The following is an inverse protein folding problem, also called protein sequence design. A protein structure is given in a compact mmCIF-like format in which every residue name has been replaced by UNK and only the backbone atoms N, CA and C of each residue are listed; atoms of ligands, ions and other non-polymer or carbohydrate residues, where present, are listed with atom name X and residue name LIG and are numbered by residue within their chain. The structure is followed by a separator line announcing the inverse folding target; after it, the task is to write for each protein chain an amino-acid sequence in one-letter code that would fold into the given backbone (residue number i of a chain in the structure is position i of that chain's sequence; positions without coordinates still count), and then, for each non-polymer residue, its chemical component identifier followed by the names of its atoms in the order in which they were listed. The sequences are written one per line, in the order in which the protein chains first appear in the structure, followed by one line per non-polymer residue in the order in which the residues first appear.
data_IF_026236255042
#
_entry.id   IF_026236255042
#
_cell.length_a   1.000
_cell.length_b   1.000
_cell.length_c   1.000
_cell.angle_alpha   90.00
_cell.angle_beta   90.00
_cell.angle_gamma   90.00
#
_symmetry.space_group_name_H-M   'P 1'
#
loop_
_entity.id
_entity.type
_entity.pdbx_description
1 polymer ?
#
# COMPACT_ATOMS: atom_id res chain seq x y z
N UNK A 1 -16.65 5.44 -7.95
CA UNK A 1 -16.18 6.21 -6.71
C UNK A 1 -14.26 6.19 -7.43
N UNK A 2 -14.09 7.77 -7.22
CA UNK A 2 -12.44 8.09 -7.64
C UNK A 2 -11.47 7.31 -6.41
N UNK A 3 -12.16 6.98 -5.32
CA UNK A 3 -11.21 6.17 -4.18
C UNK A 3 -10.91 5.05 -4.40
N UNK A 4 -12.14 4.34 -5.64
CA UNK A 4 -11.65 2.42 -5.60
C UNK A 4 -10.64 2.16 -6.39
N UNK A 5 -9.76 2.51 -7.52
CA UNK A 5 -8.60 2.02 -7.81
C UNK A 5 -7.04 2.34 -7.28
N UNK A 6 -7.45 3.48 -6.59
CA UNK A 6 -6.23 4.12 -6.02
C UNK A 6 -6.46 3.00 -4.43
N UNK A 7 -6.79 2.77 -4.19
CA UNK A 7 -7.46 2.03 -2.85
C UNK A 7 -6.79 0.51 -2.79
N UNK A 8 -7.04 0.05 -4.05
CA UNK A 8 -7.20 -1.38 -4.76
C UNK A 8 -5.58 -1.69 -4.90
N UNK A 9 -4.98 -0.79 -5.37
CA UNK A 9 -3.83 -1.15 -5.96
C UNK A 9 -2.93 -0.72 -4.45
N UNK A 10 -3.42 -0.01 -3.52
CA UNK A 10 -2.38 0.03 -1.95
C UNK A 10 -2.90 -1.11 -1.76
N UNK A 11 -3.95 -1.57 -1.89
CA UNK A 11 -4.73 -2.48 -0.78
C UNK A 11 -3.41 -3.97 -1.48
N UNK A 12 -2.99 -4.15 -2.84
CA UNK A 12 -2.03 -5.30 -3.39
C UNK A 12 -0.45 -4.72 -3.23
N UNK A 13 0.07 -3.86 -2.70
CA UNK A 13 1.27 -3.21 -2.31
C UNK A 13 1.79 -3.80 -1.71
N UNK A 14 2.39 -5.31 -1.83
CA UNK A 14 3.26 -6.04 -1.21
C UNK A 14 4.88 -5.61 -1.32
N UNK A 15 5.12 -5.19 -2.22
CA UNK A 15 6.84 -4.71 -2.68
C UNK A 15 7.81 -4.90 -1.64
N UNK A 16 7.53 -3.29 -0.51
CA UNK A 16 8.24 -3.67 0.60
C UNK A 16 9.05 -4.86 0.70
N UNK A 17 8.22 -5.24 0.87
CA UNK A 17 8.11 -7.20 1.87
C UNK A 17 8.91 -8.06 1.25
N UNK A 18 8.94 -7.65 -0.20
CA UNK A 18 9.50 -9.17 -1.37
C UNK A 18 11.12 -9.35 -0.92
N UNK A 19 11.40 -8.17 -0.57
CA UNK A 19 12.70 -8.71 -0.28
C UNK A 19 13.61 -9.35 1.11
N UNK A 20 12.94 -8.90 2.31
CA UNK A 20 12.97 -9.91 3.41
C UNK A 20 12.59 -10.84 2.99
N UNK A 21 11.36 -11.36 2.86
CA UNK A 21 11.02 -12.62 2.19
C UNK A 21 11.75 -13.10 1.35
N UNK A 22 12.43 -12.56 0.58
CA UNK A 22 13.40 -13.58 -0.34
C UNK A 22 14.60 -14.03 0.51
N UNK A 23 14.98 -12.92 1.60
CA UNK A 23 16.45 -13.01 2.01
C UNK A 23 15.91 -14.16 2.84
N UNK A 24 14.97 -14.23 3.62
CA UNK A 24 14.44 -15.37 4.70
C UNK A 24 14.11 -16.76 4.05
N UNK A 25 13.90 -16.89 3.09
CA UNK A 25 13.51 -18.05 1.92
C UNK A 25 14.46 -19.21 1.77
N UNK A 26 14.32 -20.05 2.20
CA UNK A 26 15.37 -21.26 2.76
C UNK A 26 15.73 -21.73 1.24
N UNK A 27 16.90 -21.85 0.13
CA UNK A 27 17.68 -21.77 -0.60
C UNK A 27 16.40 -20.81 -2.00
N UNK A 28 17.26 -19.77 -1.82
CA UNK A 28 16.38 -18.46 -2.56
C UNK A 28 16.18 -18.47 -4.10
N UNK A 29 15.17 -18.69 -4.64
CA UNK A 29 15.44 -18.84 -6.16
C UNK A 29 14.22 -17.98 -6.65
N UNK A 30 14.32 -17.50 -8.22
CA UNK A 30 13.40 -16.59 -8.97
C UNK A 30 12.07 -17.45 -8.93
N UNK A 31 11.88 -18.22 -9.03
CA UNK A 31 10.94 -19.44 -9.45
C UNK A 31 10.17 -19.57 -8.42
N UNK A 32 10.58 -19.51 -7.11
CA UNK A 32 10.11 -20.18 -6.06
C UNK A 32 9.63 -18.66 -5.14
N UNK A 33 10.16 -17.59 -5.24
CA UNK A 33 9.91 -16.38 -4.77
C UNK A 33 8.78 -15.88 -5.71
N UNK A 34 8.53 -16.23 -7.03
CA UNK A 34 7.10 -15.78 -8.03
C UNK A 34 5.95 -16.61 -7.36
N UNK A 35 6.31 -17.83 -7.50
CA UNK A 35 5.50 -18.86 -6.27
C UNK A 35 4.86 -18.33 -5.14
N UNK A 36 5.71 -18.33 -4.35
CA UNK A 36 5.56 -17.22 -2.94
C UNK A 36 4.44 -16.04 -2.77
N UNK A 37 5.15 -15.13 -4.39
CA UNK A 37 4.22 -14.13 -4.53
C UNK A 37 2.91 -14.24 -4.93
N UNK A 38 2.69 -15.23 -6.12
CA UNK A 38 1.32 -15.95 -6.76
C UNK A 38 0.92 -16.29 -5.84
N UNK A 39 0.78 -16.83 -4.76
CA UNK A 39 -0.19 -17.97 -3.80
C UNK A 39 -0.24 -16.88 -2.74
N UNK A 40 0.28 -15.98 -2.06
CA UNK A 40 0.13 -14.61 -1.80
C UNK A 40 -0.62 -13.67 -1.60
N UNK A 41 -0.80 -13.80 -2.98
CA UNK A 41 -1.24 -12.56 -3.76
C UNK A 41 -3.01 -13.23 -4.46
N UNK A 42 -3.20 -14.04 -4.10
CA UNK A 42 -4.36 -15.42 -4.58
C UNK A 42 -5.04 -15.34 -3.41
N UNK A 43 -4.05 -15.86 -2.04
CA UNK A 43 -5.04 -15.83 -1.08
C UNK A 43 -5.44 -14.59 -0.24
N UNK A 44 -4.49 -13.49 -0.81
CA UNK A 44 -5.17 -11.95 -0.13
C UNK A 44 -6.78 -11.63 -0.91
N UNK A 45 -6.02 -11.60 -2.44
CA UNK A 45 -7.38 -11.55 -3.21
C UNK A 45 -8.95 -12.17 -2.49
N UNK A 46 -8.56 -13.76 -2.31
CA UNK A 46 -10.32 -13.89 -2.12
C UNK A 46 -10.49 -13.25 -0.69
N UNK A 47 -9.39 -13.48 0.12
CA UNK A 47 -9.70 -12.73 1.69
C UNK A 47 -10.19 -11.33 1.49
N UNK A 48 -9.57 -10.66 0.45
CA UNK A 48 -10.36 -9.09 0.40
C UNK A 48 -11.86 -9.51 -0.43
N UNK A 49 -12.03 -10.49 -0.93
CA UNK A 49 -13.39 -10.16 -2.27
C UNK A 49 -14.05 -10.78 -1.02
N UNK A 50 -14.16 -11.79 -0.28
CA UNK A 50 -15.29 -12.43 1.02
C UNK A 50 -16.02 -11.48 1.50
N UNK A 51 -14.43 -10.27 2.14
CA UNK A 51 -14.74 -9.32 3.35
C UNK A 51 -15.50 -8.15 2.72
N UNK A 52 -15.04 -8.07 1.31
CA UNK A 52 -16.04 -6.92 0.52
C UNK A 52 -17.34 -7.24 -0.17
N UNK A 53 -17.88 -8.54 -0.50
CA UNK A 53 -18.62 -9.33 -0.59
C UNK A 53 -19.71 -9.30 0.02
N UNK A 54 -19.35 -9.40 1.27
CA UNK A 54 -20.06 -10.23 2.47
C UNK A 54 -20.58 -8.67 3.76
N UNK A 55 -19.17 -7.66 3.49
CA UNK A 55 -19.59 -6.15 3.85
C UNK A 55 -20.71 -5.43 3.23
N UNK A 56 -20.45 -5.60 1.70
CA UNK A 56 -21.57 -5.07 1.09
C UNK A 56 -22.77 -5.53 1.32
N UNK A 57 -22.82 -6.93 0.90
CA UNK A 57 -24.49 -7.37 1.22
C UNK A 57 -24.75 -7.19 2.61
N UNK A 58 -24.46 -7.15 3.70
CA UNK A 58 -24.71 -6.98 4.93
C UNK A 58 -25.29 -5.29 4.96
N UNK A 59 -24.91 -3.97 4.34
CA UNK A 59 -25.50 -2.85 4.77
C UNK A 59 -25.65 -2.28 3.47
N UNK A 60 -25.63 -2.90 2.16
CA UNK A 60 -25.70 -2.52 1.16
C UNK A 60 -25.87 -0.63 0.42
N UNK A 61 -26.36 0.27 -0.07
CA UNK A 61 -26.19 1.30 0.14
C UNK A 61 -25.66 2.09 1.06
N UNK A 62 -25.63 1.77 2.46
CA UNK A 62 -25.33 2.08 3.67
C UNK A 62 -24.04 1.95 4.14
N UNK A 63 -23.09 0.99 3.23
CA UNK A 63 -21.53 0.91 3.49
C UNK A 63 -21.13 2.47 3.46
N UNK A 64 -20.48 2.54 4.58
CA UNK A 64 -19.25 3.75 5.25
C UNK A 64 -18.22 3.79 4.28
N UNK A 65 -17.58 4.72 4.52
CA UNK A 65 -15.75 4.51 4.18
C UNK A 65 -14.97 3.51 5.11
N UNK A 66 -15.15 3.17 6.26
CA UNK A 66 -14.47 2.27 7.41
C UNK A 66 -16.02 1.48 7.76
N UNK A 67 -15.72 0.07 7.07
CA UNK A 67 -16.82 -0.84 7.46
C UNK A 67 -17.15 -1.42 8.91
N UNK A 68 -15.83 -1.08 10.13
CA UNK A 68 -15.65 -1.61 10.85
C UNK A 68 -16.32 -0.45 11.68
N UNK A 69 -16.23 0.75 11.21
CA UNK A 69 -17.06 1.86 11.97
C UNK A 69 -18.47 1.74 11.45
N UNK A 70 -19.28 1.64 10.57
CA UNK A 70 -20.79 1.07 10.42
C UNK A 70 -20.74 0.14 11.55
N UNK A 71 -20.43 -1.12 11.23
CA UNK A 71 -20.51 -2.19 12.53
C UNK A 71 -20.64 -2.05 13.68
N UNK A 72 -19.86 -0.90 14.37
CA UNK A 72 -19.53 -0.51 15.36
C UNK A 72 -20.58 0.46 15.78
N UNK A 73 -21.61 1.18 14.90
CA UNK A 73 -22.53 2.09 14.85
C UNK A 73 -23.62 1.52 14.89
N UNK A 74 -24.18 -0.02 14.27
CA UNK A 74 -25.03 -0.57 14.39
C UNK A 74 -25.27 -1.88 15.35
N UNK A 75 -23.98 -1.61 15.95
CA UNK A 75 -23.98 -3.32 17.24
C UNK A 75 -22.62 -2.25 17.76
N UNK A 76 -23.43 -1.73 19.19
CA UNK A 76 -22.06 -0.83 19.63
C UNK A 76 -21.61 -1.43 21.18
N UNK A 77 -22.39 -2.80 21.36
CA UNK A 77 -21.88 -3.21 22.60
C UNK A 77 -21.61 -4.96 22.12
N UNK A 78 -21.66 -4.89 21.02
CA UNK A 78 -21.09 -6.70 20.71
C UNK A 78 -19.62 -6.80 21.09
N UNK A 79 -19.69 -8.03 21.43
CA UNK A 79 -18.01 -8.46 22.05
C UNK A 79 -17.36 -9.16 20.55
N UNK A 80 -18.15 -9.52 19.90
CA UNK A 80 -17.62 -9.67 18.53
C UNK A 80 -16.90 -9.01 17.68
N UNK A 81 -17.79 -7.76 17.77
CA UNK A 81 -16.96 -6.43 17.17
C UNK A 81 -16.04 -5.83 18.00
N UNK A 82 -16.10 -6.06 19.12
CA UNK A 82 -15.04 -5.41 20.11
C UNK A 82 -14.15 -6.45 20.18
N UNK A 83 -13.99 -7.73 19.68
CA UNK A 83 -13.16 -8.49 19.59
C UNK A 83 -12.14 -8.49 18.78
N UNK A 84 -12.85 -8.10 17.00
CA UNK A 84 -12.60 -7.64 16.03
C UNK A 84 -11.65 -6.28 15.94
N UNK A 85 -12.16 -5.49 16.35
CA UNK A 85 -11.29 -4.55 16.85
C UNK A 85 -9.77 -4.33 17.75
N UNK A 86 -9.77 -5.25 18.63
CA UNK A 86 -8.84 -5.44 19.55
C UNK A 86 -7.80 -6.27 18.65
N UNK A 87 -8.32 -7.24 18.23
CA UNK A 87 -7.26 -8.57 17.05
C UNK A 87 -6.84 -7.18 15.79
N UNK A 88 -7.62 -6.33 15.40
CA UNK A 88 -7.21 -5.25 14.57
C UNK A 88 -5.89 -4.24 14.89
N UNK A 89 -6.27 -3.96 15.91
CA UNK A 89 -5.05 -3.15 16.60
C UNK A 89 -3.95 -3.58 16.71
N UNK A 90 -3.67 -5.43 17.95
CA UNK A 90 -2.76 -5.68 17.93
C UNK A 90 -2.10 -5.81 16.24
N UNK A 91 -2.83 -6.35 15.47
CA UNK A 91 -2.02 -6.99 13.80
C UNK A 91 -1.53 -5.42 12.88
N UNK A 92 -1.94 -4.32 13.04
CA UNK A 92 -1.49 -3.00 13.16
C UNK A 92 -0.40 -3.02 13.84
N UNK A 93 -0.34 -2.64 15.16
CA UNK A 93 1.00 -2.51 16.09
C UNK A 93 1.67 -3.58 15.62
N UNK A 94 1.74 -4.50 15.19
CA UNK A 94 2.75 -5.87 15.21
C UNK A 94 3.28 -5.42 14.07
N UNK A 95 2.61 -4.78 13.16
CA UNK A 95 3.18 -4.28 11.39
C UNK A 95 3.80 -2.94 11.37
N UNK A 96 3.38 -2.09 12.60
CA UNK A 96 4.53 -0.91 12.45
C UNK A 96 5.44 -0.90 12.81
N UNK A 97 6.45 -1.87 13.07
CA UNK A 97 8.34 -2.20 13.20
C UNK A 97 8.71 -2.64 12.02
N UNK A 98 7.55 -3.58 11.17
CA UNK A 98 7.68 -4.06 10.22
C UNK A 98 7.96 -3.07 8.61
N UNK A 99 6.87 -2.38 8.73
CA UNK A 99 7.45 -0.71 8.09
C UNK A 99 8.26 0.48 8.62
N UNK A 100 8.13 0.35 9.71
CA UNK A 100 9.12 0.98 10.00
C UNK A 100 11.23 1.26 9.79
N UNK A 101 11.22 -0.42 9.76
CA UNK A 101 12.48 -1.07 9.67
C UNK A 101 12.76 -0.32 8.50
N UNK A 102 11.88 -0.83 7.00
CA UNK A 102 12.56 -0.22 5.95
C UNK A 102 12.60 1.31 5.40
N UNK A 103 11.78 1.70 5.99
CA UNK A 103 11.42 3.47 6.11
C UNK A 103 12.43 3.84 6.61
N UNK A 104 13.15 3.76 7.96
CA UNK A 104 14.45 4.35 8.52
C UNK A 104 15.35 4.00 7.42
N UNK A 105 15.85 3.04 7.21
CA UNK A 105 16.87 2.27 6.22
C UNK A 105 16.74 3.35 5.11
N UNK A 106 15.75 3.57 3.80
CA UNK A 106 15.33 4.43 3.29
C UNK A 106 15.80 5.76 3.28
N UNK A 107 15.27 6.26 4.37
CA UNK A 107 15.96 8.23 4.60
C UNK A 107 17.72 7.85 5.23
N UNK A 108 18.01 6.72 5.61
CA UNK A 108 19.36 6.77 6.38
C UNK A 108 20.07 6.65 4.94
N UNK A 109 19.28 6.12 3.80
CA UNK A 109 20.41 5.66 3.01
C UNK A 109 20.20 6.98 2.13
N UNK A 110 18.83 7.80 2.05
CA UNK A 110 18.67 9.34 0.89
C UNK A 110 19.18 10.21 1.37
N UNK A 111 19.56 10.56 3.25
CA UNK A 111 20.00 11.55 3.63
C UNK A 111 21.52 11.48 4.44
N UNK A 112 21.68 10.44 4.43
CA UNK A 112 23.37 9.86 5.70
C UNK A 112 24.09 8.64 4.78
N UNK A 113 24.27 8.72 3.47
CA UNK A 113 24.74 7.67 2.53
C UNK A 113 26.00 7.30 2.89
N UNK A 114 26.63 8.87 3.46
CA UNK A 114 27.89 8.82 3.68
C UNK A 114 28.78 8.67 5.30
N UNK A 115 27.79 8.88 6.08
CA UNK A 115 28.05 8.82 7.50
C UNK A 115 27.66 7.27 8.33
N UNK A 116 29.26 7.45 9.27
CA UNK A 116 28.50 6.32 10.06
C UNK A 116 27.53 6.54 10.83
N UNK A 117 26.65 5.88 10.86
CA UNK A 117 25.44 5.85 11.18
C UNK A 117 25.48 5.97 13.25
N UNK A 118 25.31 6.61 13.51
CA UNK A 118 25.28 6.05 15.15
C UNK A 118 23.93 6.01 16.29
N UNK A 119 23.87 5.12 16.68
CA UNK A 119 22.72 4.53 17.59
C UNK A 119 21.49 5.93 17.72
N UNK A 120 22.04 7.33 18.00
CA UNK A 120 21.78 8.20 18.44
C UNK A 120 21.03 8.84 17.32
N UNK A 121 21.82 8.71 15.91
CA UNK A 121 20.69 9.00 15.15
C UNK A 121 19.61 7.75 14.08
N UNK A 122 19.52 6.53 14.72
CA UNK A 122 18.45 5.57 14.48
C UNK A 122 17.33 5.97 15.31
N UNK A 123 17.61 6.53 16.46
CA UNK A 123 16.69 6.78 17.13
C UNK A 123 16.13 8.36 17.22
N UNK A 124 16.61 9.38 16.78
CA UNK A 124 16.28 10.49 15.97
C UNK A 124 15.47 10.20 14.50
N UNK A 125 16.04 9.65 13.71
CA UNK A 125 15.31 9.69 12.36
C UNK A 125 13.77 8.56 12.58
N UNK A 126 13.61 7.42 13.94
CA UNK A 126 12.74 6.86 13.85
C UNK A 126 11.19 7.82 14.47
N UNK A 127 12.36 8.75 15.72
CA UNK A 127 11.69 9.84 16.45
C UNK A 127 10.55 10.73 15.49
N UNK A 128 11.53 11.61 14.43
CA UNK A 128 10.93 12.28 13.68
C UNK A 128 10.35 11.62 12.56
N UNK A 129 9.98 9.83 12.28
CA UNK A 129 9.39 9.73 11.40
C UNK A 129 7.53 9.28 11.83
N UNK A 130 7.84 9.08 13.13
CA UNK A 130 6.56 8.80 13.97
C UNK A 130 5.86 10.11 14.32
N UNK A 131 6.66 11.18 14.93
CA UNK A 131 6.02 12.48 14.62
C UNK A 131 5.41 13.14 13.27
N UNK A 132 6.01 12.81 11.75
CA UNK A 132 5.31 13.10 11.43
C UNK A 132 3.91 12.38 10.73
N UNK A 133 3.89 11.03 11.27
CA UNK A 133 3.08 10.25 11.08
C UNK A 133 1.64 10.63 12.18
N UNK A 134 2.51 10.50 13.02
CA UNK A 134 1.14 11.74 14.07
C UNK A 134 0.54 12.91 13.81
N UNK A 135 1.65 13.69 13.78
CA UNK A 135 0.94 14.75 12.97
C UNK A 135 -0.19 14.11 11.89
N UNK A 136 0.12 13.81 10.87
CA UNK A 136 -0.74 13.63 9.60
C UNK A 136 -2.04 12.71 10.40
N UNK A 137 -1.77 11.86 11.10
CA UNK A 137 -2.83 11.23 11.51
C UNK A 137 -3.89 12.20 12.45
N UNK A 138 -3.26 13.22 13.05
CA UNK A 138 -4.10 14.39 13.40
C UNK A 138 -5.04 15.27 12.70
N UNK A 139 -4.40 15.84 11.80
CA UNK A 139 -4.86 16.75 10.48
C UNK A 139 -5.76 15.92 9.03
N UNK A 140 -5.43 14.34 9.25
CA UNK A 140 -6.32 13.97 8.31
C UNK A 140 -7.50 13.47 8.74
N UNK A 141 -8.89 13.67 9.01
CA UNK A 141 -10.05 13.19 9.50
C UNK A 141 -10.19 11.90 8.75
N UNK A 142 -10.34 11.31 7.56
CA UNK A 142 -10.61 10.14 6.87
C UNK A 142 -9.42 9.47 6.12
N UNK A 143 -9.36 8.27 6.25
CA UNK A 143 -8.46 7.15 6.74
C UNK A 143 -8.61 6.76 4.63
N UNK A 144 -9.96 6.89 4.09
CA UNK A 144 -10.03 7.13 2.85
C UNK A 144 -9.08 7.88 1.74
N UNK A 145 -8.93 8.99 2.30
CA UNK A 145 -8.37 10.28 1.69
C UNK A 145 -6.79 9.62 1.80
N UNK A 146 -6.27 9.20 2.95
CA UNK A 146 -4.36 8.86 2.63
C UNK A 146 -4.69 7.53 1.79
N UNK A 147 -5.53 6.39 1.88
CA UNK A 147 -5.31 5.22 1.02
C UNK A 147 -5.39 5.82 -0.88
N UNK A 148 -6.06 6.82 -1.13
CA UNK A 148 -6.59 7.80 -1.82
C UNK A 148 -5.61 8.10 -2.32
N UNK A 149 -4.74 8.60 -1.83
CA UNK A 149 -3.59 9.55 -2.45
C UNK A 149 -2.20 8.92 -2.63
N UNK A 150 -1.85 8.18 -1.37
CA UNK A 150 -0.70 7.17 -1.19
C UNK A 150 -1.11 5.83 -2.37
N UNK A 151 -2.71 5.65 -2.67
CA UNK A 151 -2.73 4.23 -3.86
C UNK A 151 -2.22 5.02 -5.01
N UNK A 152 -2.98 6.23 -5.16
CA UNK A 152 -3.21 7.12 -6.91
C UNK A 152 -1.20 7.81 -7.02
N UNK A 153 -0.32 8.11 -6.03
CA UNK A 153 0.88 8.16 -6.19
C UNK A 153 1.72 6.86 -5.84
N UNK A 154 1.30 6.61 -5.19
CA UNK A 154 3.08 5.94 -4.62
C UNK A 154 2.91 4.58 -5.13
N UNK A 155 1.58 3.58 -4.98
CA UNK A 155 1.06 2.58 -5.44
C UNK A 155 1.31 2.39 -6.93
N UNK A 156 0.20 3.43 -7.67
CA UNK A 156 0.46 3.18 -8.65
C UNK A 156 1.89 3.66 -9.61
N UNK A 157 3.12 3.84 -9.22
CA UNK A 157 4.34 4.59 -9.14
C UNK A 157 4.91 2.61 -9.17
N UNK A 158 4.67 1.97 -8.02
CA UNK A 158 5.33 1.08 -7.46
C UNK A 158 4.88 -0.20 -8.54
N UNK A 159 3.68 -0.13 -9.01
CA UNK A 159 2.98 -1.49 -9.29
C UNK A 159 2.89 -1.68 -10.54
N UNK A 160 2.93 -0.26 -11.84
CA UNK A 160 2.76 -0.14 -13.14
C UNK A 160 4.60 0.90 -13.72
N UNK A 161 4.54 1.69 -13.25
CA UNK A 161 5.25 2.33 -13.81
C UNK A 161 6.80 2.53 -13.64
N UNK A 162 7.25 1.89 -12.30
CA UNK A 162 8.50 1.65 -12.08
C UNK A 162 8.75 0.40 -12.66
N UNK A 163 8.01 -0.92 -12.75
CA UNK A 163 7.75 -2.02 -13.70
C UNK A 163 8.25 -1.46 -14.92
N UNK A 164 7.27 -0.98 -15.20
CA UNK A 164 7.34 -0.64 -16.83
C UNK A 164 8.83 0.28 -17.05
N UNK A 165 9.54 1.26 -16.84
CA UNK A 165 10.48 1.71 -16.54
C UNK A 165 11.93 0.63 -16.95
N UNK A 166 11.86 0.11 -15.62
CA UNK A 166 12.77 -1.28 -15.76
C UNK A 166 13.05 -1.82 -16.56
N UNK A 167 11.97 -2.34 -17.06
CA UNK A 167 12.30 -3.38 -18.34
C UNK A 167 12.33 -2.47 -19.82
N UNK A 168 11.90 -1.35 -20.06
CA UNK A 168 12.02 -0.31 -20.85
C UNK A 168 13.60 0.17 -21.28
N UNK A 169 14.48 0.09 -19.78
CA UNK A 169 15.49 0.40 -19.68
C UNK A 169 17.14 -0.58 -19.30
N UNK A 170 16.04 -1.83 -19.17
CA UNK A 170 17.15 -2.98 -19.01
C UNK A 170 16.75 -4.07 -20.38
N UNK A 171 15.67 -4.13 -20.93
CA UNK A 171 15.29 -4.81 -21.80
C UNK A 171 16.52 -4.12 -23.50
N UNK A 172 17.14 -5.09 -23.90
CA UNK A 172 18.31 -5.21 -25.11
C UNK A 172 17.08 -5.52 -26.45
N UNK A 173 15.61 -5.81 -26.25
CA UNK A 173 15.15 -5.99 -27.73
C UNK A 173 14.92 -4.47 -28.62
N UNK A 174 14.48 -4.61 -29.86
CA UNK A 174 14.17 -3.51 -30.72
C UNK A 174 12.69 -2.79 -29.90
N UNK A 175 13.00 -1.27 -30.41
CA UNK A 175 11.48 -0.89 -29.48
C UNK A 175 10.31 -1.40 -29.98
N UNK A 176 10.08 -1.73 -31.32
CA UNK A 176 9.45 -2.37 -32.09
C UNK A 176 8.39 -3.81 -31.32
N UNK A 177 9.18 -4.27 -30.26
CA UNK A 177 8.93 -5.60 -29.94
C UNK A 177 7.38 -5.56 -29.20
N UNK A 178 6.80 -6.44 -29.04
CA UNK A 178 5.42 -6.33 -28.42
C UNK A 178 5.65 -6.23 -26.63
N UNK A 179 6.86 -7.31 -26.55
CA UNK A 179 6.99 -6.80 -24.52
C UNK A 179 6.99 -5.51 -24.61
N UNK A 180 8.45 -4.59 -24.99
CA UNK A 180 8.77 -3.43 -24.89
C UNK A 180 7.12 -2.38 -25.09
N UNK A 181 6.80 -2.78 -26.24
CA UNK A 181 5.29 -1.74 -26.28
C UNK A 181 4.04 -2.28 -25.30
N UNK A 182 4.14 -3.58 -24.64
CA UNK A 182 3.20 -3.75 -23.34
C UNK A 182 4.19 -2.73 -22.15
N UNK A 183 5.33 -2.90 -21.96
CA UNK A 183 5.75 -2.43 -20.96
C UNK A 183 5.49 -0.83 -20.94
N UNK A 184 5.89 0.39 -22.32
CA UNK A 184 5.04 1.70 -22.25
C UNK A 184 4.06 1.56 -22.04
N UNK A 185 2.85 0.80 -22.92
CA UNK A 185 1.69 0.54 -22.28
C UNK A 185 1.46 0.71 -21.17
N UNK A 186 2.03 -0.27 -20.13
CA UNK A 186 2.01 -0.24 -18.76
C UNK A 186 2.13 1.21 -18.60
N UNK A 187 3.38 1.87 -18.69
CA UNK A 187 3.74 3.05 -17.55
C UNK A 187 2.61 4.40 -17.97
N UNK A 188 2.30 4.29 -19.47
CA UNK A 188 1.46 5.58 -19.92
C UNK A 188 0.06 5.03 -18.76
N UNK A 189 -0.19 3.73 -18.81
CA UNK A 189 -1.32 3.29 -18.15
C UNK A 189 -1.33 3.65 -16.39
N UNK A 190 -0.38 3.58 -15.87
CA UNK A 190 0.22 3.31 -14.52
C UNK A 190 0.17 5.64 -14.30
N UNK A 191 0.77 5.94 -14.98
CA UNK A 191 0.92 7.73 -15.42
C UNK A 191 -1.03 8.33 -15.18
N UNK A 192 -1.70 7.31 -16.01
CA UNK A 192 -2.68 7.88 -16.49
C UNK A 192 -4.04 8.11 -15.03
N UNK A 193 -3.63 6.47 -14.88
CA UNK A 193 -4.22 5.96 -13.60
C UNK A 193 -4.35 6.98 -12.59
N UNK A 194 -2.99 7.45 -12.11
CA UNK A 194 -2.53 8.18 -11.04
C UNK A 194 -3.25 9.55 -11.45
N UNK A 195 -2.68 9.96 -12.30
CA UNK A 195 -2.87 11.36 -12.15
C UNK A 195 -4.35 11.54 -12.22
N UNK A 196 -5.31 11.07 -13.26
CA UNK A 196 -6.99 10.96 -13.37
C UNK A 196 -7.40 10.93 -11.91
N UNK A 197 -6.68 9.73 -10.87
CA UNK A 197 -7.46 9.45 -9.77
C UNK A 197 -7.02 10.51 -8.46
N UNK A 198 -5.72 11.21 -8.79
CA UNK A 198 -4.91 12.15 -7.82
C UNK A 198 -5.88 13.32 -8.02
N UNK A 199 -6.61 13.97 -9.57
CA UNK A 199 -7.34 15.22 -9.83
C UNK A 199 -8.66 14.80 -9.37
N UNK A 200 -9.00 13.54 -9.66
CA UNK A 200 -10.50 13.33 -9.35
C UNK A 200 -10.69 13.19 -7.37
N UNK A 201 -9.91 13.17 -6.58
CA UNK A 201 -9.94 12.91 -5.14
C UNK A 201 -9.61 14.21 -4.93
N UNK A 202 -8.54 15.45 -5.62
CA UNK A 202 -8.25 16.96 -5.20
C UNK A 202 -9.69 17.25 -5.45
N UNK A 203 -10.26 17.05 -6.35
CA UNK A 203 -11.46 17.98 -6.90
C UNK A 203 -13.02 17.56 -6.13
N UNK A 204 -13.05 16.47 -5.39
CA UNK A 204 -13.81 15.94 -4.56
C UNK A 204 -13.77 16.62 -3.31
N UNK A 205 -12.35 16.92 -2.35
CA UNK A 205 -12.32 17.74 -1.67
C UNK A 205 -12.30 19.50 -1.31
N UNK A 206 -12.02 19.97 -2.58
CA UNK A 206 -12.77 20.97 -3.11
C UNK A 206 -14.37 21.22 -3.05
N UNK A 207 -15.10 20.14 -3.45
CA UNK A 207 -16.45 20.13 -3.41
C UNK A 207 -17.42 20.12 -1.85
N UNK A 208 -16.36 19.49 -0.89
CA UNK A 208 -16.62 19.36 0.50
C UNK A 208 -16.76 20.24 1.63
#
# INVERSE_FOLDING_TARGET
SAYAIPTMAFSFLCHTSVLPIYCELQSPSKSRMQNVTVTGIGLSFLIYFMSALFGYLTFYDKVGSELLQVYSRYLPHDVVIMTVKVAILFAVLLTVPLIHFPARKAVLMVFFSHLAVSWMCHILVTLALNTIVVLFAMYVPDIKNVFGVVGSTTSTCLLFVYPGLFYLKLSREDFISPQKLGACALVIFGICVGLLSLVLIIYNWMDQ
#
